data_IF_719157801025
#
_entry.id   IF_719157801025
#
_cell.length_a   1.000
_cell.length_b   1.000
_cell.length_c   1.000
_cell.angle_alpha   90.00
_cell.angle_beta   90.00
_cell.angle_gamma   90.00
#
_symmetry.space_group_name_H-M   'P 1'
#
loop_
_entity.id
_entity.type
_entity.pdbx_description
1 polymer ?
#
# COMPACT_ATOMS: atom_id res chain seq x y z
N UNK A 1 10.81 -43.00 4.41
CA UNK A 1 10.91 -42.01 3.29
C UNK A 1 11.38 -41.07 3.90
N UNK A 2 12.91 -40.17 3.61
CA UNK A 2 13.15 -39.11 4.10
C UNK A 2 12.39 -38.04 4.11
N UNK A 3 12.14 -37.19 4.82
CA UNK A 3 11.51 -35.71 4.62
C UNK A 3 12.47 -35.08 4.59
N UNK A 4 12.47 -34.41 3.31
CA UNK A 4 14.05 -33.09 2.76
C UNK A 4 13.37 -31.90 3.56
N UNK A 5 13.92 -31.35 4.85
CA UNK A 5 13.52 -29.99 5.31
C UNK A 5 14.29 -29.71 4.16
N UNK A 6 13.33 -28.70 3.46
CA UNK A 6 14.34 -27.33 2.67
C UNK A 6 14.62 -25.97 3.48
N UNK A 7 15.91 -26.43 3.58
CA UNK A 7 16.98 -24.96 4.34
C UNK A 7 16.82 -23.98 3.10
N UNK A 8 15.89 -23.24 2.99
CA UNK A 8 16.12 -21.86 1.70
C UNK A 8 16.89 -21.32 2.51
N UNK A 9 18.58 -21.23 2.19
CA UNK A 9 19.31 -20.21 2.20
C UNK A 9 19.15 -19.19 0.85
N UNK A 10 18.87 -18.25 0.87
CA UNK A 10 18.39 -17.31 -0.58
C UNK A 10 20.04 -17.49 -1.40
N UNK A 11 19.69 -17.22 -2.69
CA UNK A 11 21.03 -17.47 -3.76
C UNK A 11 21.64 -16.20 -3.52
N UNK A 12 22.88 -16.39 -3.77
CA UNK A 12 24.44 -16.19 -3.75
C UNK A 12 24.17 -14.71 -4.56
N UNK A 13 24.22 -13.94 -5.09
CA UNK A 13 23.99 -13.23 -6.43
C UNK A 13 24.93 -12.59 -6.79
N UNK A 14 26.55 -12.10 -5.47
CA UNK A 14 27.56 -11.72 -6.36
C UNK A 14 28.61 -12.17 -5.47
N UNK A 15 29.69 -12.54 -6.35
CA UNK A 15 30.67 -13.32 -5.45
C UNK A 15 31.63 -12.40 -4.40
N UNK A 16 31.83 -11.89 -3.72
CA UNK A 16 32.30 -10.47 -2.77
C UNK A 16 33.92 -10.88 -3.32
N UNK A 17 34.43 -12.04 -3.41
CA UNK A 17 36.19 -12.32 -3.42
C UNK A 17 36.29 -12.22 -4.74
N UNK A 18 35.51 -11.67 -5.91
CA UNK A 18 36.00 -11.45 -7.09
C UNK A 18 35.84 -9.65 -7.35
N UNK A 19 35.12 -8.97 -6.38
CA UNK A 19 35.00 -7.52 -6.73
C UNK A 19 36.02 -6.60 -6.38
N UNK A 20 36.68 -5.36 -7.20
CA UNK A 20 37.47 -4.76 -7.71
C UNK A 20 36.78 -3.30 -7.06
N UNK A 21 38.17 -2.29 -6.81
CA UNK A 21 37.92 -0.99 -6.68
C UNK A 21 37.43 -0.49 -8.39
N UNK A 22 36.48 -0.10 -8.19
CA UNK A 22 35.65 0.70 -9.41
C UNK A 22 34.43 -0.25 -9.74
N UNK A 23 34.03 -1.51 -9.30
CA UNK A 23 33.14 -2.06 -9.46
C UNK A 23 31.73 -1.44 -8.99
N UNK A 24 30.88 -1.20 -10.29
CA UNK A 24 29.75 -0.91 -9.98
C UNK A 24 28.47 -2.02 -9.57
N UNK A 25 27.74 -2.05 -8.44
CA UNK A 25 26.52 -2.61 -7.88
C UNK A 25 25.40 -1.94 -7.80
N UNK A 26 24.21 -2.74 -8.15
CA UNK A 26 23.01 -2.11 -8.31
C UNK A 26 22.07 -2.88 -7.00
N UNK A 27 21.09 -2.35 -6.24
CA UNK A 27 19.86 -3.26 -6.13
C UNK A 27 18.69 -2.02 -5.68
N UNK A 28 17.96 -3.06 -5.32
CA UNK A 28 16.52 -1.79 -4.88
C UNK A 28 16.41 -2.27 -3.61
N UNK A 29 16.45 -1.51 -2.74
CA UNK A 29 16.32 -2.04 -1.17
C UNK A 29 15.08 -0.97 -0.81
N UNK A 30 14.16 -1.64 0.26
CA UNK A 30 13.04 -0.73 0.83
C UNK A 30 13.24 -0.75 2.29
N UNK A 31 13.34 0.86 2.88
CA UNK A 31 13.48 0.69 4.66
C UNK A 31 12.53 1.14 5.61
N UNK A 32 12.32 0.80 6.65
CA UNK A 32 11.74 1.18 7.43
C UNK A 32 12.46 1.81 8.67
N UNK A 33 12.22 2.80 9.25
CA UNK A 33 12.78 3.69 10.40
C UNK A 33 12.75 3.30 11.43
N UNK A 34 13.97 2.67 11.89
CA UNK A 34 13.88 2.05 13.48
C UNK A 34 13.68 3.13 14.49
N UNK A 35 14.65 3.95 14.42
CA UNK A 35 15.53 4.87 15.07
C UNK A 35 15.90 5.88 14.57
N UNK A 36 15.21 7.14 15.08
CA UNK A 36 15.70 8.99 14.52
C UNK A 36 17.03 9.33 15.98
N UNK A 37 18.48 9.52 15.07
CA UNK A 37 19.60 9.84 16.06
C UNK A 37 19.64 11.43 15.54
N UNK A 38 20.49 12.11 16.30
CA UNK A 38 20.90 13.07 15.92
C UNK A 38 21.90 12.91 14.36
N UNK A 39 21.65 13.46 13.80
CA UNK A 39 22.32 13.55 12.86
C UNK A 39 22.42 12.44 11.41
N UNK A 40 21.97 11.62 12.11
CA UNK A 40 21.89 10.13 11.67
C UNK A 40 20.40 9.19 11.63
N UNK A 41 19.89 8.38 10.88
CA UNK A 41 18.53 7.27 10.88
C UNK A 41 19.43 6.14 10.50
N UNK A 42 18.75 5.30 11.53
CA UNK A 42 18.74 4.10 11.99
C UNK A 42 17.33 3.37 11.32
N UNK A 43 17.87 2.53 9.83
CA UNK A 43 16.96 1.94 9.02
C UNK A 43 17.29 0.22 9.12
N UNK A 44 15.80 -0.65 8.77
CA UNK A 44 16.15 -1.65 8.36
C UNK A 44 15.48 -2.48 7.12
N UNK A 45 15.74 -3.11 6.19
CA UNK A 45 14.88 -3.85 5.50
C UNK A 45 14.29 -4.13 5.88
N UNK A 46 13.54 -4.95 4.53
CA UNK A 46 12.32 -6.29 4.36
C UNK A 46 13.23 -7.71 5.26
N UNK A 47 14.71 -7.73 4.61
CA UNK A 47 15.06 -8.81 4.91
C UNK A 47 15.77 -8.72 6.31
N UNK A 48 15.33 -7.95 7.20
CA UNK A 48 16.24 -7.91 8.61
C UNK A 48 17.26 -7.07 8.47
N UNK A 49 18.05 -7.00 7.69
CA UNK A 49 19.21 -6.08 7.79
C UNK A 49 19.41 -4.56 8.12
N UNK A 50 19.96 -4.14 9.07
CA UNK A 50 20.02 -2.40 9.55
C UNK A 50 21.08 -2.12 9.19
N UNK A 51 20.57 -0.90 9.00
CA UNK A 51 21.48 0.09 8.21
C UNK A 51 21.67 1.44 9.11
N UNK A 52 22.72 2.25 9.39
CA UNK A 52 22.75 3.82 9.96
C UNK A 52 23.40 4.55 8.68
N UNK A 53 22.16 5.35 8.43
CA UNK A 53 22.97 6.22 7.03
C UNK A 53 22.58 7.72 8.16
N UNK A 54 23.41 8.90 7.40
CA UNK A 54 22.93 10.37 7.43
C UNK A 54 21.97 11.13 7.22
N UNK A 55 21.73 12.24 7.75
CA UNK A 55 20.88 12.48 6.72
C UNK A 55 20.71 13.24 5.26
N UNK A 56 21.64 13.66 4.98
CA UNK A 56 22.12 13.98 3.62
C UNK A 56 21.09 12.69 2.78
N UNK A 57 22.17 11.44 2.91
CA UNK A 57 21.90 10.45 2.17
C UNK A 57 20.37 10.38 2.17
N UNK A 58 19.45 10.61 2.95
CA UNK A 58 18.21 10.54 2.84
C UNK A 58 17.32 11.48 2.91
N UNK A 59 17.87 12.57 2.70
CA UNK A 59 17.32 14.31 2.03
C UNK A 59 17.65 14.23 0.55
N UNK A 60 18.60 13.58 0.14
CA UNK A 60 19.01 13.82 -1.08
C UNK A 60 18.44 12.57 -1.99
N UNK A 61 18.10 11.79 -1.30
CA UNK A 61 18.07 10.09 -2.34
C UNK A 61 16.84 9.41 -2.01
N UNK A 62 16.24 9.46 -0.76
CA UNK A 62 15.06 8.97 -0.86
C UNK A 62 13.77 9.67 -0.52
N UNK A 63 13.06 8.73 -0.75
CA UNK A 63 11.54 9.22 -0.79
C UNK A 63 10.71 8.61 0.53
N UNK A 64 9.99 9.38 1.28
CA UNK A 64 9.08 8.62 2.17
C UNK A 64 7.88 8.46 1.48
N UNK A 65 7.36 7.61 2.23
CA UNK A 65 5.89 6.91 1.77
C UNK A 65 5.03 7.80 2.09
N UNK A 66 5.12 8.86 3.13
CA UNK A 66 4.19 9.49 3.80
C UNK A 66 4.25 11.16 3.78
N UNK A 67 5.78 11.71 3.46
CA UNK A 67 5.37 12.94 3.06
C UNK A 67 5.50 13.41 1.57
N UNK A 68 4.56 14.66 1.50
CA UNK A 68 4.39 14.89 0.01
C UNK A 68 5.06 16.76 0.65
N UNK A 69 5.37 17.28 -0.52
CA UNK A 69 4.71 18.79 -1.05
C UNK A 69 3.72 19.20 -1.70
N UNK A 70 3.10 18.54 -2.42
CA UNK A 70 2.24 19.19 -3.57
C UNK A 70 1.02 18.67 -3.73
N UNK A 71 0.29 18.82 -3.67
CA UNK A 71 -0.95 18.05 -3.88
C UNK A 71 -1.74 18.45 -5.39
N UNK A 72 -2.23 17.31 -6.10
CA UNK A 72 -2.43 17.31 -7.55
C UNK A 72 -4.09 16.55 -7.48
N UNK A 73 -4.98 17.30 -7.94
CA UNK A 73 -6.17 16.80 -8.07
C UNK A 73 -6.18 16.12 -9.45
N UNK A 74 -6.91 15.07 -10.02
CA UNK A 74 -6.35 14.17 -11.26
C UNK A 74 -7.69 13.30 -11.49
N UNK A 75 -8.04 13.31 -13.19
CA UNK A 75 -9.10 12.48 -13.05
C UNK A 75 -8.66 10.87 -12.63
N UNK A 76 -9.60 10.02 -12.37
CA UNK A 76 -9.16 8.78 -11.85
C UNK A 76 -8.34 8.34 -13.45
N UNK A 77 -8.50 7.99 -14.62
CA UNK A 77 -8.00 7.65 -15.49
C UNK A 77 -6.09 7.81 -15.16
N UNK A 78 -5.94 9.15 -14.98
CA UNK A 78 -4.69 9.87 -15.07
C UNK A 78 -3.93 9.65 -13.68
N UNK A 79 -4.74 9.30 -12.54
CA UNK A 79 -4.19 8.67 -11.18
C UNK A 79 -4.01 7.21 -11.59
N UNK A 80 -4.33 6.32 -12.09
CA UNK A 80 -3.59 5.13 -12.83
C UNK A 80 -2.93 5.05 -13.34
N UNK A 81 -3.05 5.94 -14.53
CA UNK A 81 -1.27 5.96 -15.02
C UNK A 81 -0.18 6.64 -14.30
N UNK A 82 -0.40 7.40 -12.66
CA UNK A 82 0.31 7.90 -11.89
C UNK A 82 0.91 6.31 -11.20
N UNK A 83 -0.10 5.39 -10.84
CA UNK A 83 0.00 4.45 -9.93
C UNK A 83 0.89 3.18 -10.90
N UNK A 84 0.48 3.31 -12.34
CA UNK A 84 1.29 1.80 -12.87
C UNK A 84 2.94 2.59 -13.51
N UNK A 85 3.05 3.73 -13.48
CA UNK A 85 4.20 4.19 -13.63
C UNK A 85 4.90 4.74 -12.38
N UNK A 86 4.69 4.29 -10.90
CA UNK A 86 5.47 3.90 -10.05
C UNK A 86 6.58 3.43 -10.03
N UNK A 87 6.49 2.14 -11.07
CA UNK A 87 8.04 1.43 -10.83
C UNK A 87 8.11 0.73 -9.62
N UNK A 88 9.68 0.83 -8.92
CA UNK A 88 10.21 0.53 -7.94
C UNK A 88 10.17 1.70 -6.87
N UNK A 89 9.64 2.87 -6.69
CA UNK A 89 9.58 3.72 -5.70
C UNK A 89 8.53 3.15 -4.53
N UNK A 90 8.62 3.49 -3.58
CA UNK A 90 7.66 3.65 -2.78
C UNK A 90 6.47 4.34 -2.92
N UNK A 91 5.37 3.94 -2.58
CA UNK A 91 4.12 4.99 -2.34
C UNK A 91 2.85 4.40 -1.23
N UNK A 92 1.91 5.28 -0.55
CA UNK A 92 1.21 5.17 -0.05
C UNK A 92 -0.47 5.55 -0.78
N UNK A 93 -1.20 4.25 -1.06
CA UNK A 93 -2.43 4.30 -1.74
C UNK A 93 -3.48 4.47 -0.77
N UNK A 94 -4.78 4.60 -0.67
CA UNK A 94 -5.69 4.64 -0.22
C UNK A 94 -6.94 4.20 -1.27
N UNK A 95 -7.77 3.41 -1.14
CA UNK A 95 -8.78 3.10 -1.89
C UNK A 95 -9.83 2.26 -1.01
N UNK A 96 -10.97 2.05 -1.84
CA UNK A 96 -11.81 1.37 -1.13
C UNK A 96 -11.69 -0.51 -1.57
N UNK A 97 -11.59 -1.02 -0.35
CA UNK A 97 -11.83 -2.73 -0.38
C UNK A 97 -13.55 -2.90 -1.27
N UNK A 98 -13.42 -4.01 -2.38
CA UNK A 98 -14.52 -4.14 -2.88
C UNK A 98 -15.25 -4.97 -1.21
N UNK A 99 -16.49 -4.22 -1.23
CA UNK A 99 -17.74 -5.22 -0.28
C UNK A 99 -17.90 -6.59 -0.18
N UNK A 100 -17.54 -7.71 0.25
CA UNK A 100 -18.43 -8.74 0.96
C UNK A 100 -19.82 -8.67 0.73
N UNK A 101 -20.56 -9.55 0.82
CA UNK A 101 -22.47 -9.95 0.59
C UNK A 101 -21.94 -9.46 1.87
N UNK A 102 -21.47 -10.32 2.60
CA UNK A 102 -21.75 -10.79 4.27
C UNK A 102 -21.76 -9.50 4.82
N UNK A 103 -20.55 -8.77 4.50
CA UNK A 103 -20.49 -7.32 5.38
C UNK A 103 -21.44 -6.02 4.75
N UNK A 104 -22.08 -6.22 3.59
CA UNK A 104 -23.53 -5.27 3.52
C UNK A 104 -24.50 -5.75 3.90
N UNK A 105 -24.76 -7.03 4.30
CA UNK A 105 -25.64 -7.33 4.90
C UNK A 105 -25.76 -7.45 6.60
N UNK A 106 -24.46 -7.58 7.19
CA UNK A 106 -23.73 -6.64 8.12
C UNK A 106 -24.01 -5.51 8.35
N UNK A 107 -23.73 -4.36 7.85
CA UNK A 107 -24.13 -3.42 7.90
C UNK A 107 -25.62 -2.87 7.70
N UNK A 108 -26.77 -3.71 6.89
CA UNK A 108 -27.76 -3.00 7.25
C UNK A 108 -28.49 -3.87 8.41
N UNK A 109 -28.23 -5.05 8.64
CA UNK A 109 -28.45 -5.62 10.00
C UNK A 109 -28.55 -4.60 11.08
N UNK A 110 -26.94 -4.21 11.22
CA UNK A 110 -26.94 -3.57 12.35
C UNK A 110 -27.68 -2.19 12.53
N UNK A 111 -27.98 -1.18 11.02
CA UNK A 111 -28.73 0.00 10.86
C UNK A 111 -30.10 -0.44 11.34
N UNK A 112 -30.93 -1.55 11.41
CA UNK A 112 -32.18 -2.21 11.76
C UNK A 112 -32.10 -2.20 13.32
N UNK A 113 -31.37 -2.86 13.17
CA UNK A 113 -31.65 -3.33 14.92
C UNK A 113 -31.17 -1.65 16.31
N UNK A 114 -30.11 -0.72 15.63
CA UNK A 114 -30.49 0.53 16.36
C UNK A 114 -31.86 1.48 16.03
N UNK A 115 -32.88 0.51 15.34
CA UNK A 115 -33.83 1.24 14.90
C UNK A 115 -34.67 1.17 16.38
N UNK A 116 -35.23 -0.15 16.75
CA UNK A 116 -35.70 -0.81 17.73
C UNK A 116 -36.98 -1.30 16.89
N UNK A 117 -37.87 -1.75 17.75
CA UNK A 117 -38.79 -2.95 17.09
C UNK A 117 -39.84 -0.96 16.63
N UNK A 118 -40.74 -1.32 15.17
CA UNK A 118 -41.53 -0.22 14.67
C UNK A 118 -40.62 0.81 14.55
N UNK A 119 -39.99 1.34 13.76
CA UNK A 119 -39.67 2.81 13.43
C UNK A 119 -40.27 3.32 12.19
N UNK A 120 -40.63 4.42 12.15
CA UNK A 120 -41.21 5.32 11.03
C UNK A 120 -40.67 5.05 9.22
N UNK A 121 -41.74 3.92 8.62
CA UNK A 121 -41.23 3.72 7.13
C UNK A 121 -40.40 4.44 6.69
N UNK A 122 -40.45 6.27 6.82
CA UNK A 122 -39.45 7.30 6.42
C UNK A 122 -37.92 6.79 6.86
N UNK A 123 -37.80 7.05 8.13
CA UNK A 123 -36.79 6.89 8.77
C UNK A 123 -35.95 5.31 8.94
N UNK A 124 -36.40 4.31 8.58
CA UNK A 124 -36.14 3.01 8.21
C UNK A 124 -35.50 2.89 6.40
N UNK A 125 -36.33 3.72 5.48
CA UNK A 125 -36.03 3.74 4.33
C UNK A 125 -35.03 4.50 4.39
N UNK A 126 -34.93 5.39 4.58
CA UNK A 126 -33.74 6.59 4.33
C UNK A 126 -32.42 5.89 5.72
N UNK A 127 -32.17 4.99 6.40
CA UNK A 127 -31.37 4.47 7.29
C UNK A 127 -30.84 3.39 6.38
N UNK A 128 -31.61 2.23 5.79
CA UNK A 128 -31.64 1.63 4.54
C UNK A 128 -30.45 1.74 3.06
N UNK A 129 -30.75 3.05 3.38
CA UNK A 129 -30.68 3.63 2.20
C UNK A 129 -28.90 4.01 2.02
N UNK A 130 -29.01 4.91 3.85
CA UNK A 130 -27.37 4.69 4.16
C UNK A 130 -26.43 3.83 4.32
N UNK A 131 -27.15 2.73 5.17
CA UNK A 131 -26.45 1.71 5.06
C UNK A 131 -25.61 0.81 3.61
N UNK A 132 -26.71 0.81 2.68
CA UNK A 132 -26.17 0.39 1.54
C UNK A 132 -25.28 0.38 0.47
N UNK A 133 -25.80 1.73 0.98
CA UNK A 133 -24.39 3.30 0.17
C UNK A 133 -23.12 3.06 0.73
N UNK A 134 -23.36 2.69 1.85
CA UNK A 134 -21.64 2.34 2.78
C UNK A 134 -21.06 1.33 2.59
N UNK A 135 -22.33 0.22 2.54
CA UNK A 135 -21.99 -1.17 2.21
C UNK A 135 -21.54 -1.07 1.20
N UNK A 136 -22.01 -0.61 0.20
CA UNK A 136 -22.01 -0.97 -1.29
C UNK A 136 -20.36 0.09 -1.61
N UNK A 137 -20.03 0.69 -1.11
CA UNK A 137 -18.72 1.77 -1.13
C UNK A 137 -17.72 1.23 -0.60
N UNK A 138 -17.76 -0.34 0.37
CA UNK A 138 -16.83 -0.77 0.57
C UNK A 138 -16.11 -0.08 1.50
N UNK A 139 -14.68 -1.05 2.48
CA UNK A 139 -13.94 0.11 3.47
C UNK A 139 -13.12 0.69 3.30
N UNK A 140 -12.64 1.30 3.87
CA UNK A 140 -11.61 2.29 3.08
C UNK A 140 -10.40 1.65 3.63
N UNK A 141 -9.31 1.63 2.82
CA UNK A 141 -8.09 1.25 3.49
C UNK A 141 -7.04 1.46 2.29
N UNK A 142 -5.77 2.09 3.85
CA UNK A 142 -4.68 2.46 2.83
C UNK A 142 -3.43 1.60 3.48
N UNK A 143 -2.65 1.47 1.99
CA UNK A 143 -1.63 0.98 2.12
C UNK A 143 -0.46 1.60 1.92
N UNK A 144 0.66 0.45 2.52
CA UNK A 144 2.10 1.49 2.28
C UNK A 144 2.59 0.19 1.35
N UNK A 145 3.53 0.66 0.35
CA UNK A 145 3.97 -0.34 -1.05
C UNK A 145 4.95 -0.02 -1.60
N UNK A 146 4.85 -0.97 -2.32
CA UNK A 146 5.39 -1.02 -4.12
C UNK A 146 4.76 -1.32 -5.18
N UNK A 147 5.11 -1.21 -6.25
CA UNK A 147 4.75 -2.40 -7.46
C UNK A 147 5.47 -3.34 -7.80
N UNK A 148 4.61 -4.64 -7.78
CA UNK A 148 5.41 -6.06 -8.35
C UNK A 148 5.02 -6.09 -9.75
N UNK A 149 3.45 -5.86 -10.26
CA UNK A 149 2.99 -5.41 -11.38
C UNK A 149 1.86 -5.29 -11.64
N UNK A 150 1.54 -4.80 -13.20
CA UNK A 150 0.71 -4.10 -13.93
C UNK A 150 0.27 -4.79 -14.55
N UNK A 151 -1.10 -5.11 -14.09
CA UNK A 151 -2.03 -5.33 -15.31
C UNK A 151 -2.81 -4.33 -16.40
N UNK A 152 -2.47 -4.53 -17.76
CA UNK A 152 -2.59 -3.63 -18.79
C UNK A 152 -3.81 -3.36 -18.59
N UNK A 153 -4.41 -1.82 -18.78
CA UNK A 153 -6.04 -1.30 -18.23
C UNK A 153 -6.67 -1.50 -16.95
N UNK A 154 -6.92 -0.21 -16.85
CA UNK A 154 -7.95 -0.16 -15.59
C UNK A 154 -8.22 -1.21 -14.92
N UNK A 155 -7.40 -1.92 -14.46
CA UNK A 155 -7.71 -3.22 -13.59
C UNK A 155 -7.40 -3.07 -12.33
N UNK A 156 -6.49 -4.21 -11.87
CA UNK A 156 -6.15 -4.40 -10.49
C UNK A 156 -4.06 -4.68 -10.46
N UNK A 157 -3.56 -3.38 -10.03
CA UNK A 157 -1.97 -3.56 -9.85
C UNK A 157 -1.92 -4.53 -8.41
N UNK A 158 -1.14 -5.52 -8.84
CA UNK A 158 -0.41 -6.38 -7.66
C UNK A 158 0.82 -5.55 -7.14
N UNK A 159 0.57 -5.32 -5.67
CA UNK A 159 1.60 -4.59 -4.60
C UNK A 159 1.99 -5.52 -3.79
N UNK A 160 3.45 -5.04 -2.80
CA UNK A 160 3.35 -5.87 -1.83
C UNK A 160 3.09 -5.10 -1.03
N UNK A 161 2.31 -5.05 0.26
CA UNK A 161 2.10 -4.01 1.36
C UNK A 161 3.32 -4.31 2.75
N UNK A 162 4.09 -3.34 2.74
CA UNK A 162 4.91 -3.80 3.58
C UNK A 162 4.70 -3.29 5.06
N UNK A 163 3.35 -3.42 5.62
CA UNK A 163 3.05 -3.45 6.93
C UNK A 163 2.25 -4.52 6.88
N UNK A 164 1.98 -5.48 5.99
CA UNK A 164 1.34 -6.81 6.07
C UNK A 164 2.32 -7.70 7.19
N UNK A 165 1.65 -8.32 7.98
CA UNK A 165 1.99 -9.45 8.49
C UNK A 165 2.59 -10.87 7.93
N UNK A 166 4.33 -11.53 8.05
CA UNK A 166 4.36 -12.86 7.36
C UNK A 166 4.42 -12.74 6.00
N UNK A 167 4.48 -14.28 5.30
CA UNK A 167 5.25 -14.37 4.08
C UNK A 167 4.63 -13.92 2.64
N UNK A 168 2.90 -13.46 3.14
CA UNK A 168 1.56 -13.21 2.11
C UNK A 168 1.52 -11.86 2.04
N UNK A 169 2.54 -11.01 1.27
CA UNK A 169 2.79 -9.44 1.63
C UNK A 169 1.73 -9.11 0.27
N UNK A 170 0.92 -10.19 -0.60
CA UNK A 170 0.41 -9.25 -1.94
C UNK A 170 -0.49 -8.64 -2.26
N UNK A 171 -0.76 -7.84 -2.11
CA UNK A 171 -2.31 -7.34 -2.17
C UNK A 171 -2.64 -6.69 -3.31
N UNK A 172 -3.91 -7.04 -4.11
CA UNK A 172 -4.29 -6.26 -5.46
C UNK A 172 -5.01 -4.74 -4.47
N UNK A 173 -4.44 -3.72 -5.56
CA UNK A 173 -5.32 -2.59 -4.97
C UNK A 173 -6.22 -2.19 -6.99
N UNK A 174 -7.26 -2.32 -6.52
CA UNK A 174 -8.55 -1.51 -7.79
C UNK A 174 -8.30 -0.54 -7.86
N UNK A 175 -8.03 0.05 -9.32
CA UNK A 175 -7.76 1.05 -9.90
C UNK A 175 -9.11 1.99 -9.31
N UNK A 176 -10.26 1.60 -9.59
CA UNK A 176 -11.35 2.22 -9.51
C UNK A 176 -11.90 2.36 -8.49
N UNK A 177 -11.04 1.93 -7.59
CA UNK A 177 -11.62 2.72 -6.08
C UNK A 177 -10.65 3.54 -5.19
N UNK A 178 -9.58 3.59 -6.03
CA UNK A 178 -8.69 4.45 -5.18
C UNK A 178 -9.21 5.94 -5.06
N UNK A 179 -9.16 6.39 -3.92
CA UNK A 179 -9.53 7.67 -3.13
C UNK A 179 -8.42 8.58 -3.63
N UNK A 180 -6.91 8.20 -3.05
CA UNK A 180 -6.35 8.97 -3.29
C UNK A 180 -4.18 7.96 -3.71
N UNK A 181 -3.21 9.00 -3.65
CA UNK A 181 -1.78 8.27 -3.80
C UNK A 181 -1.10 9.18 -3.52
N UNK A 182 0.09 8.61 -2.53
CA UNK A 182 1.35 9.56 -2.76
C UNK A 182 2.22 9.00 -3.02
N UNK A 183 3.33 9.76 -4.15
CA UNK A 183 4.60 8.88 -4.39
C UNK A 183 5.46 10.05 -4.98
N UNK A 184 6.51 9.88 -4.84
CA UNK A 184 7.70 10.84 -4.99
C UNK A 184 6.98 12.21 -4.55
N UNK A 185 7.15 12.39 -3.78
CA UNK A 185 6.17 13.64 -2.92
C UNK A 185 5.42 14.87 -3.17
N UNK A 186 4.50 13.82 -4.11
CA UNK A 186 3.44 14.34 -4.60
C UNK A 186 1.93 13.44 -3.91
N UNK A 187 0.71 14.00 -3.61
CA UNK A 187 -0.86 13.71 -3.37
C UNK A 187 -1.12 14.31 -4.17
N UNK A 188 -1.28 12.54 -4.97
CA UNK A 188 -2.61 12.71 -5.78
C UNK A 188 -3.91 12.33 -5.33
N UNK A 189 -4.91 13.37 -6.07
CA UNK A 189 -6.34 12.94 -5.12
C UNK A 189 -7.46 12.85 -6.29
N UNK A 190 -8.52 11.93 -6.36
CA UNK A 190 -8.82 11.66 -7.36
C UNK A 190 -10.34 13.07 -7.23
N UNK A 191 -10.27 13.36 -8.48
CA UNK A 191 -11.33 14.60 -8.52
C UNK A 191 -12.68 14.21 -8.51
N UNK A 192 -13.68 14.40 -7.54
CA UNK A 192 -14.92 14.37 -7.15
C UNK A 192 -15.86 14.56 -8.43
#
# INVERSE_FOLDING_TARGET
MASTKSDSKSPIRTDVSKLKAGDYLSETQYYKVKEVLDGKIALENERGFGITVTNRIIEEGMYSSGQFNDTVTLSRTALCEVLEGAGDSIFTVNFNKQAKEKEVVDEILGAVDELGSDPDPKVLTKRIKAAVKKGVSGQVRTLIGYLVQTEAKMGRSQVIDLEAPGKHRYRLVDHRTINWLVLKNVKYVVKK
#
